data_IF_039390863053
#
_entry.id   IF_039390863053
#
_cell.length_a   1.000
_cell.length_b   1.000
_cell.length_c   1.000
_cell.angle_alpha   90.00
_cell.angle_beta   90.00
_cell.angle_gamma   90.00
#
_symmetry.space_group_name_H-M   'P 1'
#
loop_
_entity.id
_entity.type
_entity.pdbx_description
1 polymer ?
#
# COMPACT_ATOMS: atom_id res chain seq x y z
N UNK A 1 -11.98 -10.63 -24.58
CA UNK A 1 -12.29 -10.50 -23.27
C UNK A 1 -11.13 -11.18 -22.38
N UNK A 2 -10.22 -10.51 -21.44
CA UNK A 2 -9.26 -11.07 -20.82
C UNK A 2 -10.23 -11.48 -19.35
N UNK A 3 -9.94 -12.76 -18.84
CA UNK A 3 -10.69 -12.86 -17.79
C UNK A 3 -9.52 -13.03 -16.65
N UNK A 4 -8.44 -12.83 -16.94
CA UNK A 4 -6.78 -12.76 -16.12
C UNK A 4 -7.63 -12.01 -14.89
N UNK A 5 -7.64 -12.60 -13.35
CA UNK A 5 -7.21 -11.49 -12.51
C UNK A 5 -6.55 -11.22 -11.96
N UNK A 6 -5.77 -9.80 -12.18
CA UNK A 6 -4.27 -8.93 -11.94
C UNK A 6 -4.38 -8.23 -11.03
N UNK A 7 -3.15 -8.67 -10.29
CA UNK A 7 -3.24 -7.79 -9.00
C UNK A 7 -1.91 -7.45 -8.95
N UNK A 8 -1.67 -6.33 -8.23
CA UNK A 8 -0.32 -5.05 -8.00
C UNK A 8 -0.09 -5.18 -6.84
N UNK A 9 1.08 -5.09 -6.15
CA UNK A 9 1.16 -4.32 -5.00
C UNK A 9 1.62 -2.93 -5.27
N UNK A 10 1.56 -1.97 -4.82
CA UNK A 10 2.38 -0.69 -4.90
C UNK A 10 3.10 -0.57 -3.42
N UNK A 11 4.18 -0.19 -3.80
CA UNK A 11 5.37 -0.04 -2.82
C UNK A 11 6.31 1.12 -2.50
N UNK A 12 6.12 2.00 -1.49
CA UNK A 12 6.70 2.92 -1.57
C UNK A 12 8.22 3.34 -0.57
N UNK A 13 8.51 4.08 -0.24
CA UNK A 13 9.28 4.25 1.19
C UNK A 13 9.67 5.96 1.28
N UNK A 14 9.49 6.05 2.61
CA UNK A 14 9.33 7.18 4.01
C UNK A 14 10.79 7.59 3.94
N UNK A 15 10.97 8.53 3.59
CA UNK A 15 13.02 8.65 3.72
C UNK A 15 12.73 8.92 5.18
N UNK A 16 11.87 9.55 5.59
CA UNK A 16 11.67 9.62 7.29
C UNK A 16 12.35 8.52 8.42
N UNK A 17 11.97 7.19 7.81
CA UNK A 17 12.35 6.27 7.74
C UNK A 17 10.78 5.66 8.88
N UNK A 18 10.00 6.16 8.85
CA UNK A 18 8.75 6.09 9.92
C UNK A 18 7.68 5.40 8.39
N UNK A 19 7.54 4.47 8.80
CA UNK A 19 6.53 3.23 8.14
C UNK A 19 4.84 3.97 8.30
N UNK A 20 4.61 4.82 9.42
CA UNK A 20 3.21 5.61 9.53
C UNK A 20 2.48 5.83 7.86
N UNK A 21 1.47 5.65 7.48
CA UNK A 21 0.72 5.95 6.83
C UNK A 21 0.23 7.92 6.87
N UNK A 22 0.25 8.85 5.86
CA UNK A 22 0.51 9.84 6.32
C UNK A 22 -1.44 10.20 5.08
N UNK A 23 -1.79 11.42 5.46
CA UNK A 23 -2.93 11.59 5.01
C UNK A 23 -3.08 11.28 3.42
N UNK A 24 -1.89 12.08 3.09
CA UNK A 24 -1.61 11.91 1.11
C UNK A 24 -1.42 10.37 0.95
N UNK A 25 -0.95 9.60 1.92
CA UNK A 25 -0.77 8.30 1.43
C UNK A 25 -2.14 7.40 1.41
N UNK A 26 -3.06 7.97 2.38
CA UNK A 26 -4.73 7.19 2.33
C UNK A 26 -5.04 8.12 1.08
N UNK A 27 -4.75 9.10 0.45
CA UNK A 27 -5.17 9.53 -0.67
C UNK A 27 -4.78 8.38 -1.81
N UNK A 28 -3.63 8.16 -1.99
CA UNK A 28 -2.82 7.87 -2.84
C UNK A 28 -3.55 6.72 -2.91
N UNK A 29 -3.91 5.96 -1.84
CA UNK A 29 -4.12 4.35 -2.03
C UNK A 29 -5.81 4.25 -2.45
N UNK A 30 -6.45 5.67 -2.52
CA UNK A 30 -7.80 5.62 -2.69
C UNK A 30 -8.24 5.99 -4.59
N UNK A 31 -6.87 6.39 -5.09
CA UNK A 31 -6.95 6.66 -6.23
C UNK A 31 -6.54 5.36 -6.48
N UNK A 32 -5.40 4.92 -6.12
CA UNK A 32 -4.43 3.46 -6.61
C UNK A 32 -5.83 2.51 -7.03
N UNK A 33 -6.96 1.99 -5.86
CA UNK A 33 -8.06 1.65 -5.85
C UNK A 33 -8.87 1.65 -6.61
N UNK A 34 -9.29 2.90 -6.97
CA UNK A 34 -10.10 3.61 -8.52
C UNK A 34 -9.66 3.08 -9.95
N UNK A 35 -8.40 3.63 -9.89
CA UNK A 35 -8.04 3.03 -11.30
C UNK A 35 -7.53 1.92 -11.51
N UNK A 36 -7.25 1.12 -10.71
CA UNK A 36 -7.28 -0.43 -10.58
C UNK A 36 -8.84 -1.12 -11.12
N UNK A 37 -9.60 -0.31 -10.00
CA UNK A 37 -10.91 -0.89 -10.66
C UNK A 37 -11.24 -0.72 -11.81
N UNK A 38 -10.79 -0.06 -12.80
CA UNK A 38 -11.15 0.36 -14.03
C UNK A 38 -10.68 -0.13 -14.84
N UNK A 39 -9.71 -0.94 -14.58
CA UNK A 39 -8.30 -1.40 -15.33
C UNK A 39 -8.86 -2.81 -15.24
N UNK A 40 -9.71 -3.52 -14.51
CA UNK A 40 -9.94 -4.81 -13.54
C UNK A 40 -8.71 -5.39 -13.17
N UNK A 41 -7.95 -4.74 -11.95
CA UNK A 41 -7.01 -5.07 -11.41
C UNK A 41 -7.17 -5.12 -10.03
N UNK A 42 -6.53 -5.78 -9.25
CA UNK A 42 -7.36 -5.58 -7.95
C UNK A 42 -6.21 -5.18 -7.49
N UNK A 43 -5.87 -3.90 -6.17
CA UNK A 43 -5.00 -3.15 -5.58
C UNK A 43 -4.82 -4.45 -4.51
N UNK A 44 -3.70 -5.34 -4.35
CA UNK A 44 -3.73 -6.27 -3.63
C UNK A 44 -3.60 -5.56 -2.22
N UNK A 45 -2.27 -4.75 -2.00
CA UNK A 45 -1.92 -4.12 -1.36
C UNK A 45 -0.95 -2.94 -1.32
N UNK A 46 -0.51 -2.05 -0.47
CA UNK A 46 0.24 -1.11 -0.38
C UNK A 46 1.31 -1.03 0.61
N UNK A 47 2.00 -0.96 0.11
CA UNK A 47 3.57 -0.98 1.48
C UNK A 47 4.25 0.15 1.40
N UNK A 48 4.41 0.34 2.68
CA UNK A 48 5.28 1.54 3.21
C UNK A 48 6.48 1.09 3.66
N UNK A 49 7.43 1.41 3.27
CA UNK A 49 8.65 0.75 3.97
C UNK A 49 9.29 2.15 4.14
N UNK A 50 10.02 2.08 5.60
CA UNK A 50 10.58 2.60 6.96
C UNK A 50 11.81 2.47 7.33
N UNK A 51 12.13 2.14 8.75
CA UNK A 51 13.03 2.07 9.64
C UNK A 51 12.60 1.14 10.42
N UNK A 52 13.10 -0.22 11.17
CA UNK A 52 12.78 -0.77 12.22
C UNK A 52 12.71 0.41 13.40
N UNK A 53 11.60 0.44 14.23
CA UNK A 53 11.35 1.08 15.14
C UNK A 53 11.58 0.54 17.01
N UNK A 54 11.72 1.53 17.24
CA UNK A 54 12.23 0.90 18.77
C UNK A 54 11.44 0.17 19.43
N UNK A 55 11.71 -1.07 19.77
CA UNK A 55 10.81 -1.84 20.87
C UNK A 55 10.27 -3.22 19.86
N UNK A 56 11.10 -2.91 18.73
CA UNK A 56 10.88 -4.76 17.17
C UNK A 56 9.80 -4.23 16.54
N UNK A 57 9.60 -2.92 16.47
CA UNK A 57 8.40 -2.53 15.44
C UNK A 57 9.23 -2.42 14.01
N UNK A 58 8.31 -3.35 13.25
CA UNK A 58 8.44 -3.67 12.02
C UNK A 58 8.57 -2.45 11.26
N UNK A 59 9.78 -2.38 10.30
CA UNK A 59 10.07 -1.56 9.37
C UNK A 59 9.35 -1.07 8.28
N UNK A 60 8.00 -1.51 8.12
CA UNK A 60 7.48 -1.46 6.98
C UNK A 60 5.80 -1.68 7.46
N UNK A 61 4.87 -0.63 7.14
CA UNK A 61 3.10 -0.95 6.73
C UNK A 61 2.70 -1.44 5.48
N UNK A 62 2.02 -2.61 6.13
CA UNK A 62 1.22 -3.12 4.93
C UNK A 62 -0.65 -2.88 5.07
N UNK A 63 -1.16 -2.30 4.05
CA UNK A 63 -2.50 -1.80 4.23
C UNK A 63 -3.40 -2.63 4.42
N UNK A 64 -2.97 -4.49 3.45
CA UNK A 64 -3.48 -5.05 3.89
C UNK A 64 -3.64 -6.00 5.14
N UNK A 65 -2.49 -5.93 6.00
CA UNK A 65 -2.14 -6.64 7.04
C UNK A 65 -3.30 -5.59 8.18
N UNK A 66 -3.16 -4.27 8.17
CA UNK A 66 -3.80 -3.34 8.79
C UNK A 66 -5.14 -3.57 8.44
N UNK A 67 -5.81 -4.02 7.71
CA UNK A 67 -7.22 -4.25 7.08
C UNK A 67 -7.79 -2.42 6.29
N UNK A 68 -6.72 -1.60 6.09
CA UNK A 68 -7.36 -0.41 5.48
C UNK A 68 -7.62 -0.88 3.80
N UNK A 69 -7.29 -1.98 3.28
CA UNK A 69 -7.69 -1.74 2.05
C UNK A 69 -9.32 -2.63 1.79
#
# INVERSE_FOLDING_TARGET
IVHSAYAIIFVHNHPSGDPTPSASDHRLTNRLREAAKLLMIELYDHIIIGAPGPGGQPGYTSYRELHLL
#
